data_IF_387577751413
#
_entry.id   IF_387577751413
#
_cell.length_a   1.000
_cell.length_b   1.000
_cell.length_c   1.000
_cell.angle_alpha   90.00
_cell.angle_beta   90.00
_cell.angle_gamma   90.00
#
_symmetry.space_group_name_H-M   'P 1'
#
loop_
_entity.id
_entity.type
_entity.pdbx_description
1 polymer ?
#
# COMPACT_ATOMS: atom_id res chain seq x y z
N UNK A 1 -16.85 8.48 -10.58
CA UNK A 1 -16.12 9.64 -11.80
C UNK A 1 -16.45 10.95 -10.38
N UNK A 2 -15.81 11.16 -9.57
CA UNK A 2 -16.67 11.89 -8.80
C UNK A 2 -15.55 13.37 -8.21
N UNK A 3 -15.22 14.48 -8.69
CA UNK A 3 -14.39 15.48 -8.47
C UNK A 3 -14.68 16.39 -6.91
N UNK A 4 -13.33 15.82 -6.46
CA UNK A 4 -13.03 16.39 -5.03
C UNK A 4 -12.30 17.56 -5.23
N UNK A 5 -13.11 18.95 -4.85
CA UNK A 5 -12.97 20.25 -4.94
C UNK A 5 -12.28 20.78 -3.62
N UNK A 6 -10.90 20.42 -3.81
CA UNK A 6 -10.18 20.70 -2.45
C UNK A 6 -9.85 22.09 -2.86
N UNK A 7 -9.74 23.03 -1.81
CA UNK A 7 -8.97 24.80 -2.44
C UNK A 7 -7.73 24.55 -3.00
N UNK A 8 -7.69 24.43 -4.80
CA UNK A 8 -6.44 24.71 -5.35
C UNK A 8 -6.33 23.57 -5.88
N UNK A 9 -6.63 22.47 -5.99
CA UNK A 9 -6.45 21.24 -7.06
C UNK A 9 -7.61 20.62 -7.40
N UNK A 10 -7.88 20.55 -8.79
CA UNK A 10 -8.90 19.44 -8.72
C UNK A 10 -7.98 18.45 -9.51
N UNK A 11 -7.75 17.20 -8.79
CA UNK A 11 -7.28 15.97 -9.07
C UNK A 11 -8.44 15.26 -9.35
N UNK A 12 -8.48 14.57 -10.63
CA UNK A 12 -9.86 13.47 -11.00
C UNK A 12 -9.60 11.87 -10.60
N UNK A 13 -9.77 12.23 -9.10
CA UNK A 13 -9.34 10.85 -8.07
C UNK A 13 -10.51 9.93 -9.18
N UNK A 14 -9.90 9.01 -10.01
CA UNK A 14 -11.06 7.58 -10.54
C UNK A 14 -11.16 6.79 -9.24
N UNK A 15 -12.61 6.36 -8.98
CA UNK A 15 -12.88 5.82 -7.95
C UNK A 15 -11.97 4.28 -8.12
N UNK A 16 -11.82 3.87 -9.28
CA UNK A 16 -11.27 2.69 -9.05
C UNK A 16 -9.87 2.44 -8.57
N UNK A 17 -9.63 3.43 -8.19
CA UNK A 17 -7.65 3.45 -7.78
C UNK A 17 -7.76 3.23 -5.79
N UNK A 18 -9.00 3.54 -5.59
CA UNK A 18 -9.83 4.07 -3.92
C UNK A 18 -9.66 2.32 -3.45
N UNK A 19 -10.01 1.24 -4.01
CA UNK A 19 -9.80 -0.39 -3.37
C UNK A 19 -8.58 -0.90 -3.20
N UNK A 20 -7.63 -0.31 -4.68
CA UNK A 20 -6.54 -1.10 -4.61
C UNK A 20 -5.99 -0.26 -3.59
N UNK A 21 -5.70 0.82 -2.71
CA UNK A 21 -5.18 1.91 -2.32
C UNK A 21 -5.04 1.17 -0.41
N UNK A 22 -7.14 1.00 -0.03
CA UNK A 22 -7.88 0.21 0.63
C UNK A 22 -6.76 -1.20 0.91
N UNK A 23 -6.60 -2.07 -0.18
CA UNK A 23 -5.58 -3.63 -0.14
C UNK A 23 -4.33 -3.14 0.00
N UNK A 24 -3.93 -2.18 -0.43
CA UNK A 24 -2.63 -2.11 -0.31
C UNK A 24 -2.01 -1.61 1.31
N UNK A 25 -2.68 -1.04 2.33
CA UNK A 25 -2.64 -0.72 3.52
C UNK A 25 -2.67 -1.81 4.65
N UNK A 26 -4.02 -2.41 3.59
CA UNK A 26 -4.58 -3.97 4.82
C UNK A 26 -2.93 -5.12 4.46
N UNK A 27 -2.22 -5.46 3.03
CA UNK A 27 -1.55 -6.50 2.76
C UNK A 27 -0.31 -5.83 3.32
N UNK A 28 0.04 -4.36 3.18
CA UNK A 28 1.36 -3.87 4.44
C UNK A 28 0.98 -4.26 5.86
N UNK A 29 -0.25 -3.79 6.30
CA UNK A 29 -0.44 -4.33 7.84
C UNK A 29 -0.32 -5.55 8.89
N UNK A 30 -1.11 -6.70 7.37
CA UNK A 30 -0.79 -8.06 7.72
C UNK A 30 0.73 -8.44 7.85
N UNK A 31 1.56 -7.99 7.21
CA UNK A 31 3.08 -8.11 6.96
C UNK A 31 3.67 -7.63 7.84
N UNK A 32 3.62 -6.84 8.70
CA UNK A 32 3.70 -5.93 9.97
C UNK A 32 3.37 -6.74 11.35
N UNK A 33 2.50 -7.19 11.60
CA UNK A 33 1.54 -8.31 12.05
C UNK A 33 2.14 -9.84 12.34
N UNK A 34 2.17 -9.73 11.07
CA UNK A 34 3.41 -11.50 10.85
C UNK A 34 4.31 -11.24 11.41
N UNK A 35 5.63 -10.37 10.95
CA UNK A 35 6.83 -9.46 11.46
C UNK A 35 7.18 -9.96 13.03
N UNK A 36 5.73 -9.17 13.24
CA UNK A 36 6.01 -9.09 14.70
C UNK A 36 5.79 -10.50 15.76
N UNK A 37 4.70 -11.01 15.10
CA UNK A 37 4.25 -12.17 15.94
C UNK A 37 5.23 -13.59 15.91
N UNK A 38 6.24 -13.58 14.38
CA UNK A 38 7.50 -13.81 14.35
C UNK A 38 8.61 -13.74 15.35
N UNK A 39 8.72 -12.40 15.53
CA UNK A 39 9.81 -11.44 16.09
C UNK A 39 9.79 -11.82 17.45
N UNK A 40 8.36 -12.28 17.88
CA UNK A 40 8.05 -12.93 19.26
C UNK A 40 8.24 -14.22 19.44
N UNK A 41 7.78 -15.23 18.87
CA UNK A 41 7.93 -16.46 18.79
C UNK A 41 9.12 -17.03 18.31
N UNK A 42 9.98 -16.86 17.64
CA UNK A 42 11.20 -17.39 17.01
C UNK A 42 12.29 -16.61 17.47
N UNK A 43 12.54 -15.31 17.13
CA UNK A 43 13.69 -14.38 17.28
C UNK A 43 13.64 -13.16 16.74
N UNK A 44 14.26 -12.01 18.00
CA UNK A 44 13.76 -10.58 17.79
C UNK A 44 14.29 -10.10 16.47
N UNK A 45 15.23 -10.86 15.36
CA UNK A 45 16.04 -10.16 14.14
C UNK A 45 15.00 -10.70 13.37
N UNK A 46 13.60 -11.34 13.41
CA UNK A 46 12.43 -11.25 12.56
C UNK A 46 11.91 -9.57 12.70
N UNK A 47 12.02 -9.09 13.42
CA UNK A 47 11.94 -7.43 13.00
C UNK A 47 12.33 -6.47 12.12
N UNK A 48 13.51 -7.54 11.17
CA UNK A 48 14.24 -7.02 10.27
C UNK A 48 13.03 -6.49 8.93
N UNK A 49 12.36 -8.06 9.13
CA UNK A 49 10.66 -7.92 7.74
C UNK A 49 9.84 -6.89 7.90
N UNK A 50 9.48 -5.91 9.11
CA UNK A 50 9.00 -5.47 8.85
C UNK A 50 9.86 -3.24 8.04
N UNK A 51 10.86 -3.57 7.98
CA UNK A 51 11.41 -2.72 7.48
C UNK A 51 11.01 -2.79 6.17
N UNK A 52 10.73 -3.46 5.56
CA UNK A 52 10.88 -4.06 3.89
C UNK A 52 9.67 -3.10 3.25
N UNK A 53 8.06 -3.48 4.04
CA UNK A 53 7.08 -2.49 3.85
C UNK A 53 7.36 -1.00 4.30
N UNK A 54 7.60 -1.06 5.47
CA UNK A 54 8.10 0.65 6.00
C UNK A 54 8.98 1.30 4.66
N UNK A 55 9.96 0.51 4.72
CA UNK A 55 10.93 1.40 3.46
C UNK A 55 10.48 1.66 2.36
N UNK A 56 9.16 0.74 1.87
CA UNK A 56 8.39 1.17 0.65
C UNK A 56 7.19 1.66 0.85
N UNK A 57 7.05 2.16 1.75
CA UNK A 57 5.89 3.43 2.41
C UNK A 57 7.20 4.48 2.22
N UNK A 58 8.15 4.65 2.56
CA UNK A 58 9.35 5.84 2.70
C UNK A 58 9.68 6.51 1.15
N UNK A 59 9.80 5.54 0.32
CA UNK A 59 10.05 5.84 -1.19
C UNK A 59 8.44 5.99 -1.75
N UNK A 60 7.66 5.33 -1.61
CA UNK A 60 6.36 5.82 -2.05
C UNK A 60 5.72 7.22 -1.69
N UNK A 61 6.06 8.17 -1.00
CA UNK A 61 6.15 9.17 -0.42
C UNK A 61 7.06 9.99 -0.85
N UNK A 62 8.33 9.87 -1.51
CA UNK A 62 9.88 10.11 -2.41
C UNK A 62 9.25 10.44 -3.95
N UNK A 63 8.70 9.34 -4.43
CA UNK A 63 8.80 8.94 -5.78
C UNK A 63 7.12 8.85 -6.28
N UNK A 64 6.40 9.51 -5.69
CA UNK A 64 4.93 8.74 -5.95
C UNK A 64 4.78 6.67 -6.33
N UNK A 65 5.65 6.33 -6.08
CA UNK A 65 5.52 4.78 -6.80
C UNK A 65 5.96 3.67 -5.66
N UNK A 66 4.52 3.28 -5.48
CA UNK A 66 4.32 2.01 -4.48
C UNK A 66 4.53 0.49 -5.53
N UNK A 67 5.34 0.32 -5.05
CA UNK A 67 5.72 -1.16 -6.22
C UNK A 67 4.25 -2.16 -5.81
N UNK A 68 3.58 -2.00 -4.27
CA UNK A 68 2.48 -2.89 -3.80
C UNK A 68 1.41 -2.62 -4.91
N UNK A 69 1.19 -1.39 -4.92
CA UNK A 69 0.15 -0.80 -5.73
C UNK A 69 0.07 -1.51 -7.47
N UNK A 70 1.74 -1.21 -8.07
CA UNK A 70 2.11 -1.64 -9.34
C UNK A 70 1.57 -3.12 -9.57
N UNK A 71 2.03 -3.80 -8.69
CA UNK A 71 1.13 -5.50 -8.91
C UNK A 71 -0.45 -5.60 -8.01
N UNK A 72 -0.92 -4.91 -7.90
CA UNK A 72 -2.50 -5.11 -7.77
C UNK A 72 -2.81 -4.57 -8.68
N UNK A 73 -2.72 -3.69 -9.29
CA UNK A 73 -2.92 -2.81 -10.94
C UNK A 73 -3.20 -3.98 -12.28
N UNK A 74 -2.08 -4.71 -11.95
CA UNK A 74 -1.81 -5.97 -13.34
C UNK A 74 -2.52 -6.92 -12.41
N UNK A 75 -3.68 -7.34 -11.75
CA UNK A 75 -4.59 -8.37 -11.47
C UNK A 75 -5.40 -7.74 -12.10
N UNK A 76 -6.52 -9.42 -12.70
CA UNK A 76 -7.67 -8.88 -13.59
C UNK A 76 -8.59 -8.55 -13.19
N UNK A 77 -8.81 -8.92 -11.83
CA UNK A 77 -9.77 -7.99 -11.16
C UNK A 77 -9.84 -6.63 -10.93
N UNK A 78 -8.76 -6.09 -11.56
CA UNK A 78 -9.04 -4.44 -10.74
C UNK A 78 -8.83 -4.09 -12.33
N UNK A 79 -9.16 -4.59 -13.46
CA UNK A 79 -9.48 -4.39 -14.81
C UNK A 79 -11.56 -4.11 -14.72
N UNK A 80 -11.74 -2.91 -14.25
CA UNK A 80 -13.07 -2.20 -14.56
C UNK A 80 -12.81 -2.40 -16.74
N UNK A 81 -13.77 -2.88 -17.20
CA UNK A 81 -14.12 -2.32 -18.47
C UNK A 81 -14.58 -0.96 -18.47
#
# INVERSE_FOLDING_TARGET
>A
MFTLKTKGLQETVTLKNLPTLRQTFVAASLLIVAAFVLAKAVDPRWMYLALLPAFGLMLAGLSGFCPMVAILQKMPWNKLD
#
